data_IF_945262535869
#
_entry.id   IF_945262535869
#
_cell.length_a   1.000
_cell.length_b   1.000
_cell.length_c   1.000
_cell.angle_alpha   90.00
_cell.angle_beta   90.00
_cell.angle_gamma   90.00
#
_symmetry.space_group_name_H-M   'P 1'
#
loop_
_entity.id
_entity.type
_entity.pdbx_description
1 polymer ?
#
# COMPACT_ATOMS: atom_id res chain seq x y z
N UNK A 1 35.08 -0.88 29.13
CA UNK A 1 35.14 -0.73 27.40
C UNK A 1 33.94 -1.35 26.89
N UNK A 2 33.44 -0.83 25.78
CA UNK A 2 32.19 -0.38 24.85
C UNK A 2 31.61 -1.76 24.83
N UNK A 3 30.13 -1.69 25.30
CA UNK A 3 29.56 -2.80 23.70
C UNK A 3 28.04 -1.77 23.57
N UNK A 4 28.49 -1.01 22.68
CA UNK A 4 27.87 0.16 21.85
C UNK A 4 27.11 -1.37 20.89
N UNK A 5 26.22 -1.92 20.84
CA UNK A 5 25.28 -2.66 20.40
C UNK A 5 24.44 -2.25 19.18
N UNK A 6 25.54 -1.91 17.91
CA UNK A 6 24.79 -1.90 16.28
C UNK A 6 22.99 -2.03 16.36
N UNK A 7 22.58 -0.59 16.61
CA UNK A 7 21.26 -0.21 16.07
C UNK A 7 21.96 0.03 14.69
N UNK A 8 22.02 -0.58 13.31
CA UNK A 8 22.27 0.03 12.21
C UNK A 8 21.80 1.75 11.99
N UNK A 9 22.54 2.76 12.45
CA UNK A 9 21.58 3.98 12.65
C UNK A 9 22.15 4.62 10.97
N UNK A 10 20.74 4.06 9.63
CA UNK A 10 20.44 4.08 8.70
C UNK A 10 20.58 5.60 8.55
N UNK A 11 21.57 6.48 7.86
CA UNK A 11 21.61 8.26 7.66
C UNK A 11 21.02 7.97 6.70
N UNK A 12 19.90 9.33 7.33
CA UNK A 12 19.06 9.86 6.31
C UNK A 12 19.68 10.03 4.86
N UNK A 13 19.40 9.43 3.38
CA UNK A 13 19.55 10.40 2.75
C UNK A 13 19.68 11.80 2.52
N UNK A 14 20.77 12.14 1.83
CA UNK A 14 20.65 13.75 1.91
C UNK A 14 19.35 14.48 0.61
N UNK A 15 19.28 13.70 0.18
CA UNK A 15 18.19 14.11 -0.84
C UNK A 15 17.20 12.89 -1.25
N UNK A 16 15.66 13.18 -2.01
CA UNK A 16 14.36 12.44 -2.07
C UNK A 16 14.26 13.11 -3.50
N UNK A 17 13.66 12.02 -4.24
CA UNK A 17 12.68 12.40 -4.93
C UNK A 17 11.23 13.99 -4.94
N UNK A 18 11.17 14.09 -5.44
CA UNK A 18 9.69 14.93 -5.04
C UNK A 18 9.14 15.82 -5.91
N UNK A 19 7.61 15.70 -5.98
CA UNK A 19 7.10 17.04 -6.78
C UNK A 19 7.19 18.31 -6.42
N UNK A 20 7.80 19.11 -7.03
CA UNK A 20 8.23 20.78 -6.90
C UNK A 20 7.32 21.09 -7.65
N UNK A 21 6.46 22.74 -7.18
CA UNK A 21 5.69 23.69 -7.60
C UNK A 21 6.85 24.22 -8.71
N UNK A 22 6.35 24.59 -9.46
CA UNK A 22 7.32 25.65 -10.70
C UNK A 22 6.23 27.02 -10.61
N UNK A 23 5.63 26.85 -10.65
CA UNK A 23 4.22 28.04 -10.86
C UNK A 23 3.02 27.30 -11.04
N UNK A 24 1.51 28.46 -11.40
CA UNK A 24 0.41 28.38 -11.24
C UNK A 24 -0.12 26.94 -11.96
N UNK A 25 -0.52 25.72 -11.19
CA UNK A 25 -0.93 24.71 -11.86
C UNK A 25 0.36 23.92 -12.56
N UNK A 26 1.22 24.17 -12.06
CA UNK A 26 2.46 23.73 -12.99
C UNK A 26 3.62 23.01 -11.83
N UNK A 27 4.19 21.81 -11.86
CA UNK A 27 4.95 20.77 -10.86
C UNK A 27 5.45 20.42 -11.75
N UNK A 28 7.18 19.97 -11.17
CA UNK A 28 8.01 19.15 -12.10
C UNK A 28 8.54 18.34 -11.27
N UNK A 29 9.05 16.94 -11.51
CA UNK A 29 9.43 15.71 -10.08
C UNK A 29 11.21 16.51 -10.50
N UNK A 30 11.69 16.68 -9.22
CA UNK A 30 12.74 17.11 -8.86
C UNK A 30 13.44 15.77 -8.32
N UNK A 31 14.43 15.43 -9.29
CA UNK A 31 14.97 14.09 -8.83
C UNK A 31 16.33 14.21 -7.42
N UNK A 32 16.47 15.46 -6.97
CA UNK A 32 17.37 15.97 -5.80
C UNK A 32 16.82 16.73 -4.99
N UNK A 33 15.46 16.56 -4.51
CA UNK A 33 15.07 17.91 -3.58
C UNK A 33 16.06 17.33 -2.04
N UNK A 34 16.09 17.86 -1.05
CA UNK A 34 17.19 18.08 0.23
C UNK A 34 16.00 17.72 1.13
N UNK A 35 16.41 16.42 1.89
CA UNK A 35 15.15 15.98 2.97
C UNK A 35 16.35 16.67 4.38
N UNK A 36 15.19 17.01 5.15
CA UNK A 36 15.46 17.81 6.33
C UNK A 36 15.39 17.13 7.37
N UNK A 37 15.84 16.93 8.50
CA UNK A 37 15.45 16.42 10.28
C UNK A 37 14.43 17.06 10.33
N UNK A 38 13.72 16.39 11.30
CA UNK A 38 12.22 16.65 11.77
C UNK A 38 12.75 18.01 13.01
N UNK A 39 11.37 18.86 12.42
CA UNK A 39 11.97 19.76 14.05
C UNK A 39 11.29 19.20 15.33
N UNK A 40 11.55 19.98 16.76
CA UNK A 40 11.76 19.22 18.11
C UNK A 40 10.09 18.59 18.43
N UNK A 41 8.66 18.94 17.64
CA UNK A 41 7.58 18.52 17.84
C UNK A 41 7.65 17.55 16.35
N UNK A 42 8.14 17.49 15.44
CA UNK A 42 7.94 16.94 14.12
C UNK A 42 7.93 15.03 13.93
N UNK A 43 8.12 14.68 12.96
CA UNK A 43 8.02 13.28 12.95
C UNK A 43 8.28 13.27 11.16
N UNK A 44 9.42 12.86 11.17
CA UNK A 44 9.98 12.47 9.51
C UNK A 44 9.77 11.21 8.83
N UNK A 45 8.81 10.78 8.26
CA UNK A 45 8.43 9.94 7.27
C UNK A 45 9.12 9.60 6.11
N UNK A 46 9.11 8.71 6.60
CA UNK A 46 9.25 7.41 5.10
C UNK A 46 8.26 7.37 4.14
N UNK A 47 7.90 8.33 3.42
CA UNK A 47 5.79 8.76 2.57
C UNK A 47 6.31 7.13 1.82
N UNK A 48 5.48 6.01 1.81
CA UNK A 48 4.67 4.75 1.17
C UNK A 48 3.27 5.10 0.41
N UNK A 49 2.23 6.16 1.11
CA UNK A 49 1.53 6.16 0.45
C UNK A 49 1.04 7.58 -0.04
N UNK A 50 0.34 8.37 -1.15
CA UNK A 50 0.21 9.70 -1.02
C UNK A 50 -1.63 9.31 -1.27
N UNK A 51 -1.99 11.16 -1.27
CA UNK A 51 -3.19 10.57 -0.81
C UNK A 51 -3.80 12.12 -2.29
N UNK A 52 -4.33 12.27 -3.36
CA UNK A 52 -4.83 13.38 -3.89
C UNK A 52 -5.90 13.85 -4.05
N UNK A 53 -5.92 15.13 -3.02
CA UNK A 53 -7.39 16.02 -3.20
C UNK A 53 -7.26 17.16 -3.88
N UNK A 54 -9.18 17.80 -4.27
CA UNK A 54 -9.21 18.94 -4.39
C UNK A 54 -8.60 20.46 -4.04
N UNK A 55 -7.95 20.36 -2.50
CA UNK A 55 -6.98 21.13 -1.99
C UNK A 55 -5.75 20.90 -3.05
N UNK A 56 -4.96 20.32 -3.41
CA UNK A 56 -4.09 19.97 -3.87
C UNK A 56 -3.67 20.53 -5.45
N UNK A 57 -4.86 20.39 -6.38
CA UNK A 57 -4.96 21.33 -7.51
C UNK A 57 -4.99 22.76 -7.25
N UNK A 58 -5.76 23.00 -5.85
CA UNK A 58 -6.38 24.33 -5.85
C UNK A 58 -5.54 25.26 -5.32
N UNK A 59 -4.86 24.38 -4.54
CA UNK A 59 -3.27 25.30 -4.14
C UNK A 59 -1.98 25.82 -4.97
N UNK A 60 -2.02 24.57 -5.75
CA UNK A 60 -1.06 24.46 -7.08
C UNK A 60 -1.35 25.35 -7.89
N UNK A 61 -2.72 25.91 -8.36
CA UNK A 61 -3.10 26.83 -9.13
C UNK A 61 -3.61 28.49 -8.73
N UNK A 62 -4.43 28.40 -7.36
CA UNK A 62 -4.44 29.53 -6.51
C UNK A 62 -2.88 30.61 -5.56
N UNK A 63 -2.78 29.26 -5.27
CA UNK A 63 -1.49 29.77 -4.47
C UNK A 63 0.24 28.90 -4.74
N UNK A 64 -0.01 29.03 -5.85
CA UNK A 64 1.72 28.36 -5.98
C UNK A 64 2.85 28.86 -5.29
N UNK A 65 3.56 28.09 -4.43
CA UNK A 65 4.99 28.46 -4.19
C UNK A 65 5.66 27.49 -4.38
N UNK A 66 6.60 28.76 -5.75
CA UNK A 66 7.84 27.57 -6.88
C UNK A 66 8.67 27.09 -5.57
N UNK A 67 9.56 26.12 -6.05
CA UNK A 67 10.49 25.42 -5.26
C UNK A 67 9.13 24.29 -3.94
N UNK A 68 8.46 24.47 -3.60
CA UNK A 68 7.81 23.63 -2.58
C UNK A 68 7.11 22.59 -2.87
N UNK A 69 7.54 21.67 -2.14
CA UNK A 69 6.89 20.20 -2.06
C UNK A 69 5.79 20.20 -2.32
N UNK A 70 4.91 19.50 -3.17
CA UNK A 70 3.59 19.73 -3.48
C UNK A 70 2.69 18.30 -2.55
N UNK A 71 1.69 18.94 -2.46
CA UNK A 71 0.84 17.01 -1.85
C UNK A 71 0.46 17.57 -0.08
N UNK A 72 -0.77 17.08 0.36
CA UNK A 72 -1.03 16.96 1.50
C UNK A 72 -1.00 15.52 2.50
N UNK A 73 -1.64 14.59 1.39
CA UNK A 73 -2.05 13.36 2.65
C UNK A 73 -1.11 12.49 2.25
N UNK A 74 -0.67 11.78 3.62
CA UNK A 74 0.30 10.44 3.31
C UNK A 74 -0.01 9.28 4.24
N UNK A 75 0.24 8.29 3.54
CA UNK A 75 1.35 7.26 5.16
C UNK A 75 2.29 6.85 4.62
N UNK A 76 3.18 5.94 5.90
CA UNK A 76 4.20 5.73 5.41
C UNK A 76 4.90 5.37 7.36
N UNK A 77 6.09 5.27 7.14
CA UNK A 77 7.35 5.08 8.44
C UNK A 77 7.73 5.92 9.01
N UNK A 78 7.85 6.07 10.38
CA UNK A 78 9.03 6.93 10.67
C UNK A 78 10.32 6.84 10.94
N UNK A 79 10.68 7.40 10.09
CA UNK A 79 12.22 7.57 10.48
C UNK A 79 13.16 7.83 11.17
N UNK A 80 12.54 9.10 11.78
CA UNK A 80 13.02 9.78 13.32
C UNK A 80 11.95 10.39 13.25
N UNK A 81 12.15 10.78 14.57
CA UNK A 81 11.33 11.81 15.78
C UNK A 81 11.61 12.64 16.36
N UNK A 82 11.39 14.01 16.33
CA UNK A 82 12.14 15.41 17.42
C UNK A 82 11.37 14.84 18.81
N UNK A 83 12.48 15.51 19.66
CA UNK A 83 12.30 15.41 21.15
C UNK A 83 11.16 15.50 21.82
N UNK A 84 10.30 16.01 21.37
CA UNK A 84 8.52 16.35 22.00
C UNK A 84 7.78 15.52 21.89
N UNK A 85 7.93 14.27 20.78
CA UNK A 85 7.03 13.07 19.95
C UNK A 85 7.52 12.28 20.52
N UNK A 86 7.01 12.25 22.21
CA UNK A 86 7.42 10.86 22.46
C UNK A 86 6.39 9.83 22.84
N UNK A 87 5.48 10.17 21.46
CA UNK A 87 4.61 8.74 20.94
C UNK A 87 5.00 8.28 20.17
N UNK A 88 5.77 8.38 19.14
CA UNK A 88 6.25 8.15 18.12
C UNK A 88 7.87 7.40 18.47
N UNK A 89 7.94 6.50 17.33
CA UNK A 89 9.45 5.81 17.77
C UNK A 89 9.67 5.48 15.49
N UNK A 90 10.84 5.38 15.65
CA UNK A 90 11.62 4.71 14.03
C UNK A 90 10.85 3.31 14.07
N UNK A 91 10.40 2.87 12.72
CA UNK A 91 9.58 2.22 12.53
C UNK A 91 8.03 2.01 12.35
N UNK A 92 7.45 3.21 13.11
CA UNK A 92 6.17 3.25 13.30
C UNK A 92 5.72 3.90 11.90
N UNK A 93 4.04 2.63 12.17
CA UNK A 93 3.44 2.78 10.60
C UNK A 93 2.51 3.85 11.17
N UNK A 94 2.70 5.54 10.63
CA UNK A 94 1.80 6.34 10.21
C UNK A 94 1.01 6.94 8.91
N UNK A 95 -0.07 7.93 9.43
CA UNK A 95 -0.55 8.37 7.88
C UNK A 95 -1.68 9.99 9.04
N UNK A 96 -0.74 10.53 7.99
CA UNK A 96 -1.69 12.23 8.24
C UNK A 96 -1.87 13.01 7.22
N UNK A 97 -2.10 13.86 7.44
CA UNK A 97 -1.99 15.29 6.72
C UNK A 97 -0.57 16.09 7.05
N UNK A 98 0.00 16.50 6.05
CA UNK A 98 0.95 17.87 5.99
C UNK A 98 0.70 18.73 5.12
N UNK A 99 1.24 19.87 5.41
CA UNK A 99 1.04 21.26 4.86
C UNK A 99 2.21 21.21 3.54
N UNK A 100 1.67 20.79 2.68
CA UNK A 100 2.17 20.94 1.07
C UNK A 100 2.06 22.41 0.46
N UNK A 101 3.21 22.43 -0.57
CA UNK A 101 3.08 23.36 -0.95
C UNK A 101 3.27 24.95 -0.32
N UNK A 102 4.02 25.02 0.39
CA UNK A 102 4.46 26.30 1.76
C UNK A 102 5.85 26.71 1.02
N UNK A 103 5.61 28.16 1.07
CA UNK A 103 6.96 29.08 0.63
C UNK A 103 7.76 28.84 2.15
N UNK A 104 7.66 28.97 3.12
CA UNK A 104 8.13 28.97 4.96
C UNK A 104 8.70 27.25 4.76
N UNK A 105 8.10 26.18 3.95
CA UNK A 105 8.74 25.22 4.53
C UNK A 105 9.01 24.40 3.40
N UNK A 106 9.73 24.65 2.41
CA UNK A 106 9.44 24.40 1.15
C UNK A 106 9.52 22.74 0.85
N UNK A 107 9.64 21.92 1.88
CA UNK A 107 10.89 20.45 1.36
C UNK A 107 9.45 19.43 2.30
N UNK A 108 8.62 20.62 2.73
CA UNK A 108 7.52 19.25 3.27
C UNK A 108 6.25 19.44 2.57
N UNK A 109 5.86 18.00 1.98
CA UNK A 109 5.20 17.71 1.48
C UNK A 109 4.44 16.68 1.20
N UNK A 110 3.11 16.13 1.10
CA UNK A 110 2.60 14.40 0.84
C UNK A 110 3.23 14.09 -0.84
N UNK A 111 3.61 14.70 -2.06
CA UNK A 111 3.49 14.13 -3.28
C UNK A 111 5.37 13.37 -3.01
N UNK A 112 5.19 12.98 -2.40
CA UNK A 112 7.24 12.16 -2.70
C UNK A 112 6.54 10.72 -3.12
N UNK A 113 7.23 10.02 -3.81
CA UNK A 113 7.18 8.72 -4.19
C UNK A 113 6.71 7.62 -3.25
N UNK A 114 5.98 6.56 -2.83
CA UNK A 114 5.56 5.77 -1.90
C UNK A 114 7.50 4.89 -2.13
N UNK A 115 8.55 5.72 -2.45
CA UNK A 115 9.49 4.89 -3.34
C UNK A 115 9.67 3.50 -3.75
N UNK A 116 7.81 2.43 -4.01
CA UNK A 116 7.84 1.34 -4.12
C UNK A 116 7.38 1.05 -5.30
N UNK A 117 8.26 -0.24 -6.18
CA UNK A 117 8.11 -0.91 -7.18
C UNK A 117 7.62 -1.82 -7.53
N UNK A 118 6.02 -1.69 -7.59
CA UNK A 118 5.16 -3.40 -7.37
C UNK A 118 5.71 -3.93 -8.98
N UNK A 119 6.35 -5.40 -8.28
CA UNK A 119 6.67 -6.59 -9.14
C UNK A 119 5.66 -7.34 -9.05
N UNK A 120 4.40 -8.63 -9.90
CA UNK A 120 3.62 -9.05 -9.78
C UNK A 120 3.70 -10.59 -10.55
N UNK A 121 3.64 -11.56 -10.17
CA UNK A 121 2.85 -13.11 -10.56
C UNK A 121 1.86 -12.97 -11.18
N UNK A 122 1.87 -13.53 -12.33
CA UNK A 122 0.53 -13.96 -13.08
C UNK A 122 0.57 -14.75 -14.55
N UNK A 123 -0.59 -14.88 -15.03
CA UNK A 123 -0.44 -15.67 -16.46
C UNK A 123 0.10 -14.69 -17.21
N UNK A 124 0.99 -14.90 -18.24
CA UNK A 124 1.34 -14.02 -19.37
C UNK A 124 0.74 -13.53 -19.70
N UNK A 125 -0.63 -13.93 -20.29
CA UNK A 125 -1.87 -13.29 -21.11
C UNK A 125 -2.35 -12.38 -20.39
N UNK A 126 -2.00 -11.96 -19.18
CA UNK A 126 -2.10 -10.64 -18.34
C UNK A 126 -1.43 -9.92 -18.02
N UNK A 127 0.02 -10.23 -18.68
CA UNK A 127 1.20 -9.12 -18.20
C UNK A 127 1.23 -7.88 -19.10
N UNK A 128 0.66 -7.40 -19.70
CA UNK A 128 0.25 -5.60 -20.60
C UNK A 128 -0.61 -5.27 -19.18
N UNK A 129 -1.92 -6.20 -19.27
CA UNK A 129 -2.95 -5.71 -18.17
C UNK A 129 -2.23 -5.26 -16.84
N UNK A 130 -1.86 -5.97 -16.29
CA UNK A 130 -1.46 -5.16 -14.41
C UNK A 130 -0.08 -5.04 -15.08
N UNK A 131 0.90 -4.74 -16.08
CA UNK A 131 1.46 -3.27 -16.29
C UNK A 131 0.77 -1.63 -16.60
N UNK A 132 0.07 -1.82 -17.40
CA UNK A 132 -0.59 -0.46 -17.60
C UNK A 132 -1.88 -0.79 -16.05
N UNK A 133 -1.94 -1.38 -14.91
CA UNK A 133 -2.28 -0.90 -13.79
C UNK A 133 -0.93 -0.23 -12.45
N UNK A 134 -0.16 -0.84 -13.12
CA UNK A 134 1.23 0.18 -12.29
C UNK A 134 2.12 -1.16 -11.90
N UNK A 135 2.02 -2.36 -12.33
CA UNK A 135 3.30 -3.12 -12.21
C UNK A 135 4.37 -2.54 -12.70
N UNK A 136 5.86 -2.94 -12.51
CA UNK A 136 6.66 -2.65 -13.08
C UNK A 136 7.08 -3.69 -14.27
N UNK A 137 7.34 -4.80 -13.81
CA UNK A 137 7.14 -5.79 -14.03
C UNK A 137 6.38 -7.52 -14.04
N UNK A 138 6.09 -8.07 -14.41
CA UNK A 138 5.66 -9.44 -14.15
C UNK A 138 5.83 -10.52 -14.56
N UNK A 139 6.19 -11.86 -13.75
CA UNK A 139 6.69 -12.51 -13.91
C UNK A 139 5.75 -14.24 -14.07
N UNK A 140 5.46 -15.17 -14.93
CA UNK A 140 4.97 -16.08 -15.13
C UNK A 140 4.87 -17.10 -13.58
N UNK A 141 4.23 -17.21 -13.00
CA UNK A 141 4.08 -18.06 -11.35
C UNK A 141 3.95 -19.98 -12.06
N UNK A 142 4.01 -19.33 -13.34
CA UNK A 142 4.17 -21.33 -13.74
C UNK A 142 5.56 -21.85 -13.79
N UNK A 143 6.28 -20.06 -13.82
CA UNK A 143 7.69 -20.68 -14.50
C UNK A 143 8.55 -21.49 -12.98
N UNK A 144 9.47 -22.70 -13.23
CA UNK A 144 10.47 -23.18 -12.21
C UNK A 144 11.44 -22.20 -11.98
N UNK A 145 11.81 -21.30 -12.66
CA UNK A 145 12.82 -20.13 -12.05
C UNK A 145 12.14 -18.34 -11.84
N UNK A 146 10.72 -18.34 -11.49
CA UNK A 146 9.93 -17.74 -11.28
C UNK A 146 10.95 -16.81 -10.39
N UNK A 147 10.97 -17.48 -9.14
CA UNK A 147 11.71 -16.69 -7.61
C UNK A 147 12.52 -16.27 -7.93
N UNK A 148 14.19 -16.90 -9.35
CA UNK A 148 15.12 -16.93 -9.36
C UNK A 148 15.07 -15.39 -9.85
N UNK A 149 14.19 -15.17 -11.18
CA UNK A 149 14.25 -14.28 -11.56
C UNK A 149 13.71 -13.13 -11.26
N UNK A 150 12.67 -13.28 -10.05
CA UNK A 150 12.56 -12.25 -9.03
C UNK A 150 13.56 -11.43 -8.49
N UNK A 151 14.40 -12.42 -7.63
CA UNK A 151 15.57 -12.08 -6.99
C UNK A 151 16.38 -11.58 -8.17
N UNK A 152 16.56 -11.73 -9.11
CA UNK A 152 17.72 -11.44 -10.13
C UNK A 152 17.36 -9.66 -10.30
N UNK A 153 16.30 -9.80 -10.81
CA UNK A 153 15.50 -8.44 -11.15
C UNK A 153 15.44 -7.72 -9.86
N UNK A 154 15.43 -7.84 -8.52
CA UNK A 154 15.10 -7.13 -7.36
C UNK A 154 16.97 -7.01 -7.05
N UNK A 155 17.68 -7.24 -7.36
CA UNK A 155 19.19 -7.40 -6.94
C UNK A 155 18.92 -7.85 -5.45
N UNK A 156 18.34 -8.95 -5.29
CA UNK A 156 17.87 -9.55 -4.27
C UNK A 156 17.87 -8.81 -2.61
N UNK A 157 17.13 -7.66 -3.23
CA UNK A 157 16.93 -6.50 -2.61
C UNK A 157 15.50 -6.54 -1.99
N UNK A 158 14.69 -7.78 -2.25
CA UNK A 158 12.95 -7.49 -2.75
C UNK A 158 12.48 -8.16 -0.98
N UNK A 159 12.08 -6.80 0.05
CA UNK A 159 11.76 -7.04 1.30
C UNK A 159 10.26 -7.33 1.29
N UNK A 160 9.37 -6.93 0.76
CA UNK A 160 7.71 -7.01 1.03
C UNK A 160 7.38 -7.46 0.02
N UNK A 161 6.22 -8.69 0.81
CA UNK A 161 5.40 -9.30 -0.68
C UNK A 161 3.72 -9.50 0.38
N UNK A 162 2.90 -9.40 -0.70
CA UNK A 162 1.68 -9.76 -0.47
C UNK A 162 1.42 -10.36 -1.18
N UNK A 163 0.81 -11.63 -0.73
CA UNK A 163 0.59 -13.01 -1.38
C UNK A 163 -1.10 -12.74 -1.61
N UNK A 164 -2.08 -12.57 -2.69
CA UNK A 164 -2.87 -12.91 -3.17
C UNK A 164 -3.18 -14.21 -3.40
N UNK A 165 -2.71 -15.33 -3.01
CA UNK A 165 -3.51 -16.87 -3.27
C UNK A 165 -3.48 -17.28 -1.90
N UNK A 166 -2.23 -16.93 -1.21
CA UNK A 166 -1.67 -17.72 0.31
C UNK A 166 -2.08 -19.32 0.48
N UNK A 167 -1.64 -19.73 -0.72
CA UNK A 167 -1.38 -21.32 -1.20
C UNK A 167 0.11 -21.49 -0.33
N UNK A 168 0.48 -23.06 -0.40
CA UNK A 168 1.81 -23.95 -0.25
C UNK A 168 2.40 -23.53 -1.25
N UNK A 169 1.79 -23.67 -2.73
CA UNK A 169 2.68 -22.78 -4.06
C UNK A 169 2.73 -21.76 -4.07
N UNK A 170 1.86 -21.14 -3.61
CA UNK A 170 2.52 -18.89 -4.00
C UNK A 170 3.74 -19.06 -2.38
N UNK A 171 3.18 -19.17 -1.79
CA UNK A 171 4.29 -19.00 -0.32
C UNK A 171 5.65 -19.39 -0.43
N UNK A 172 5.45 -20.65 -1.17
CA UNK A 172 6.90 -21.20 -2.09
C UNK A 172 7.71 -20.23 -2.76
N UNK A 173 7.03 -19.48 -3.85
CA UNK A 173 7.73 -18.67 -4.56
C UNK A 173 8.32 -17.57 -3.73
N UNK A 174 7.01 -16.95 -3.33
CA UNK A 174 7.42 -15.80 -2.12
C UNK A 174 8.58 -15.52 -1.42
N UNK A 175 8.56 -16.76 -0.40
CA UNK A 175 9.58 -16.91 0.34
C UNK A 175 11.15 -17.22 -0.59
N UNK A 176 11.19 -17.91 -1.80
CA UNK A 176 12.08 -18.42 -2.43
C UNK A 176 12.17 -16.51 -3.71
N UNK A 177 11.70 -15.58 -3.27
CA UNK A 177 12.02 -14.45 -4.08
C UNK A 177 12.40 -13.26 -3.05
N UNK A 178 11.87 -13.65 -1.91
CA UNK A 178 12.36 -12.57 -0.73
C UNK A 178 13.94 -12.51 -1.04
N UNK A 179 14.40 -11.38 -0.56
CA UNK A 179 15.77 -11.12 -0.93
C UNK A 179 17.06 -11.72 0.67
N UNK A 180 18.15 -11.89 0.00
CA UNK A 180 18.43 -12.68 1.73
C UNK A 180 18.64 -12.13 3.14
N UNK A 181 18.57 -10.97 2.68
CA UNK A 181 18.72 -10.04 4.43
C UNK A 181 17.11 -10.46 4.82
N UNK A 182 15.89 -11.06 4.28
CA UNK A 182 14.82 -11.28 5.04
C UNK A 182 13.91 -9.92 4.42
N UNK A 183 12.54 -9.86 5.13
CA UNK A 183 11.81 -9.00 4.64
C UNK A 183 10.38 -9.41 5.58
N UNK A 184 9.35 -9.12 5.35
CA UNK A 184 7.84 -9.17 5.32
C UNK A 184 6.82 -9.88 4.81
N UNK A 185 6.12 -10.95 4.43
CA UNK A 185 5.45 -11.50 4.30
C UNK A 185 4.22 -11.30 4.54
N UNK A 186 3.11 -10.71 3.49
CA UNK A 186 2.08 -10.83 4.01
C UNK A 186 0.84 -11.43 3.38
N UNK A 187 0.26 -12.61 3.96
CA UNK A 187 -1.06 -13.05 2.90
C UNK A 187 -2.32 -12.24 3.12
N UNK A 188 -2.91 -12.41 1.71
CA UNK A 188 -4.61 -12.02 1.58
C UNK A 188 -5.08 -12.99 2.37
N UNK A 189 -4.69 -13.98 3.21
CA UNK A 189 -5.72 -15.20 4.10
C UNK A 189 -4.74 -15.77 5.42
N UNK A 190 -5.18 -16.58 6.09
CA UNK A 190 -4.37 -17.58 6.44
C UNK A 190 -2.97 -18.35 5.84
N UNK A 191 -2.16 -17.90 6.12
CA UNK A 191 -1.33 -19.10 5.01
C UNK A 191 -0.76 -20.20 5.75
N UNK A 192 -0.39 -21.31 4.78
CA UNK A 192 0.12 -22.22 5.94
C UNK A 192 1.14 -22.20 6.46
N UNK A 193 1.26 -22.55 8.03
CA UNK A 193 2.25 -22.12 8.90
C UNK A 193 4.04 -23.33 8.69
N UNK A 194 3.22 -24.50 7.91
CA UNK A 194 4.68 -25.02 7.53
C UNK A 194 5.07 -24.08 6.26
N UNK A 195 4.87 -23.10 5.96
CA UNK A 195 5.80 -23.03 4.67
C UNK A 195 6.58 -21.82 5.31
N UNK A 196 6.73 -21.85 6.67
CA UNK A 196 7.37 -20.78 7.05
C UNK A 196 8.86 -21.28 7.90
N UNK A 197 9.67 -21.14 6.51
CA UNK A 197 11.03 -22.00 6.39
C UNK A 197 12.18 -20.78 7.21
N UNK A 198 11.35 -19.90 6.32
CA UNK A 198 13.02 -18.26 6.70
C UNK A 198 12.69 -17.83 8.25
N UNK A 199 13.74 -17.75 9.18
CA UNK A 199 13.17 -17.30 10.28
C UNK A 199 13.58 -15.43 10.31
N UNK A 200 14.36 -14.92 9.10
CA UNK A 200 14.40 -13.76 9.08
C UNK A 200 13.30 -13.08 7.89
N UNK A 201 12.09 -13.88 7.44
CA UNK A 201 10.98 -13.59 7.58
C UNK A 201 9.99 -13.56 8.42
N UNK A 202 9.30 -12.42 8.05
CA UNK A 202 8.36 -11.88 9.38
C UNK A 202 6.85 -12.26 8.43
N UNK A 203 6.12 -13.20 8.82
CA UNK A 203 5.17 -13.60 8.45
C UNK A 203 4.12 -12.88 8.94
N UNK A 204 2.90 -12.67 8.70
CA UNK A 204 1.74 -12.15 8.31
C UNK A 204 0.67 -12.29 7.72
N UNK A 205 -0.54 -11.88 8.16
CA UNK A 205 -2.03 -12.18 6.71
C UNK A 205 -3.39 -10.89 7.58
N UNK A 206 -3.81 -10.45 6.37
CA UNK A 206 -4.73 -10.06 6.76
C UNK A 206 -6.12 -10.48 6.95
N UNK A 207 -6.63 -9.75 8.14
CA UNK A 207 -8.12 -9.96 8.68
C UNK A 207 -8.79 -8.54 8.19
N UNK A 208 -9.54 -8.94 6.93
CA UNK A 208 -10.21 -7.25 6.87
C UNK A 208 -11.57 -7.45 7.88
N UNK A 209 -11.63 -7.95 8.79
CA UNK A 209 -13.50 -8.37 9.45
C UNK A 209 -12.18 -7.27 10.92
N UNK A 210 -11.88 -6.98 11.06
CA UNK A 210 -10.87 -6.42 12.48
C UNK A 210 -11.31 -4.86 11.99
N UNK A 211 -11.30 -4.48 10.95
CA UNK A 211 -11.47 -3.39 10.31
C UNK A 211 -12.83 -2.92 10.66
N UNK A 212 -13.90 -3.63 11.62
CA UNK A 212 -15.26 -3.24 11.96
C UNK A 212 -15.04 -2.95 13.39
N UNK A 213 -13.72 -2.59 14.15
CA UNK A 213 -14.08 -2.96 15.35
C UNK A 213 -14.02 -3.22 16.52
N UNK A 214 -15.05 -4.81 15.68
CA UNK A 214 -15.49 -5.28 16.39
C UNK A 214 -14.98 -7.02 16.97
N UNK A 215 -15.31 -7.92 17.49
CA UNK A 215 -14.65 -8.70 17.97
C UNK A 215 -15.25 -9.88 16.87
N UNK A 216 -14.17 -10.90 16.09
CA UNK A 216 -14.48 -12.06 15.04
C UNK A 216 -14.17 -13.12 15.63
N UNK A 217 -15.96 -13.82 16.18
CA UNK A 217 -15.88 -14.31 16.42
C UNK A 217 -16.14 -16.05 15.97
N UNK A 218 -15.15 -16.48 14.63
CA UNK A 218 -14.91 -17.29 13.94
C UNK A 218 -14.13 -18.37 14.44
N UNK A 219 -14.54 -19.08 14.12
CA UNK A 219 -13.35 -20.42 14.46
C UNK A 219 -11.69 -19.88 14.17
N UNK A 220 -10.75 -20.56 14.86
CA UNK A 220 -9.54 -20.50 14.83
C UNK A 220 -9.29 -20.87 13.18
N UNK A 221 -7.83 -20.14 13.33
CA UNK A 221 -7.46 -19.02 13.46
C UNK A 221 -7.69 -17.88 12.97
N UNK A 222 -9.32 -17.43 12.34
CA UNK A 222 -9.54 -16.17 12.57
C UNK A 222 -10.22 -15.76 13.62
N UNK A 223 -10.39 -16.06 14.63
CA UNK A 223 -10.85 -15.66 15.73
C UNK A 223 -10.17 -14.64 16.63
N UNK A 224 -10.74 -13.31 16.37
CA UNK A 224 -9.87 -11.99 16.86
C UNK A 224 -11.11 -11.16 18.32
N UNK A 225 -9.87 -10.53 19.19
CA UNK A 225 -10.67 -9.43 19.98
C UNK A 225 -11.08 -8.10 19.00
N UNK A 226 -11.56 -7.77 19.57
CA UNK A 226 -12.18 -6.27 19.30
C UNK A 226 -10.31 -5.73 18.76
N UNK A 227 -10.18 -4.95 17.65
CA UNK A 227 -9.23 -4.27 17.13
C UNK A 227 -9.31 -2.85 16.94
N UNK A 228 -9.45 -1.52 18.08
CA UNK A 228 -10.21 -0.41 17.77
C UNK A 228 -8.90 0.33 16.43
N UNK A 229 -8.06 0.12 16.81
CA UNK A 229 -6.72 1.09 16.28
C UNK A 229 -7.12 0.46 14.31
N UNK A 230 -7.06 -0.58 14.46
CA UNK A 230 -7.77 -1.29 12.82
C UNK A 230 -9.27 -0.75 12.44
N UNK A 231 -9.98 -0.47 12.57
CA UNK A 231 -11.41 0.44 12.67
C UNK A 231 -10.84 2.01 12.54
N UNK A 232 -10.17 2.31 13.78
CA UNK A 232 -9.67 3.86 13.22
C UNK A 232 -8.81 4.02 12.06
N UNK A 233 -8.14 3.21 11.76
CA UNK A 233 -7.05 3.13 10.57
C UNK A 233 -8.75 3.17 9.02
N UNK A 234 -9.53 2.14 9.74
CA UNK A 234 -10.32 2.07 7.94
C UNK A 234 -11.12 3.21 7.70
N UNK A 235 -11.54 3.98 8.80
CA UNK A 235 -12.44 4.97 9.37
C UNK A 235 -11.63 6.41 7.99
N UNK A 236 -10.21 6.24 8.78
CA UNK A 236 -9.16 6.78 7.82
C UNK A 236 -9.08 6.48 6.69
N UNK A 237 -9.74 5.58 6.38
CA UNK A 237 -8.74 4.97 4.86
C UNK A 237 -10.28 4.97 3.85
N UNK A 238 -11.40 4.92 4.25
CA UNK A 238 -12.98 5.22 3.18
C UNK A 238 -12.34 6.16 2.67
N UNK A 239 -12.52 7.67 3.50
CA UNK A 239 -12.90 8.31 2.59
C UNK A 239 -11.47 8.78 1.41
N UNK A 240 -10.73 8.19 1.82
CA UNK A 240 -9.57 8.52 0.75
C UNK A 240 -9.50 7.64 -0.48
N UNK A 241 -10.31 6.35 -0.45
CA UNK A 241 -10.38 5.23 -0.96
C UNK A 241 -11.46 6.09 -2.11
N UNK A 242 -12.87 6.68 -1.52
CA UNK A 242 -13.67 7.26 -1.97
C UNK A 242 -13.01 8.28 -2.74
N UNK A 243 -12.17 9.32 -2.63
CA UNK A 243 -11.56 9.94 -3.86
C UNK A 243 -10.90 9.23 -4.93
N UNK A 244 -9.97 8.42 -4.59
CA UNK A 244 -9.78 7.73 -5.30
C UNK A 244 -10.16 7.16 -6.41
N UNK A 245 -11.62 6.50 -5.99
CA UNK A 245 -12.51 6.25 -7.40
C UNK A 245 -13.37 7.55 -7.79
N UNK A 246 -13.58 8.01 -7.09
CA UNK A 246 -14.24 9.60 -7.73
C UNK A 246 -13.55 10.25 -8.90
N UNK A 247 -12.27 10.26 -8.49
CA UNK A 247 -11.17 10.97 -9.27
C UNK A 247 -10.79 10.11 -10.88
N UNK A 248 -11.05 8.32 -10.35
CA UNK A 248 -10.33 7.36 -10.98
C UNK A 248 -8.99 7.21 -10.99
N UNK A 249 -8.57 7.48 -9.83
CA UNK A 249 -7.41 7.23 -9.60
C UNK A 249 -6.77 5.49 -9.22
N UNK A 250 -7.95 5.26 -9.04
CA UNK A 250 -8.48 3.27 -8.84
C UNK A 250 -9.42 2.94 -9.51
N UNK A 251 -9.13 2.11 -10.76
CA UNK A 251 -10.62 1.92 -11.51
C UNK A 251 -11.14 0.10 -11.23
N UNK A 252 -12.17 0.24 -11.29
CA UNK A 252 -12.99 -0.90 -9.88
C UNK A 252 -12.81 -2.36 -10.89
N UNK A 253 -12.46 -3.30 -10.43
CA UNK A 253 -12.29 -4.80 -11.43
C UNK A 253 -13.73 -4.90 -12.20
N UNK A 254 -13.31 -5.97 -13.24
CA UNK A 254 -14.22 -5.80 -14.32
C UNK A 254 -15.59 -6.67 -13.70
N UNK A 255 -16.85 -5.90 -14.29
CA UNK A 255 -17.94 -6.42 -13.39
C UNK A 255 -18.70 -7.16 -14.33
N UNK A 256 -19.68 -8.21 -13.75
CA UNK A 256 -20.92 -9.18 -14.10
C UNK A 256 -21.84 -8.36 -13.27
N UNK A 257 -22.87 -7.99 -14.25
CA UNK A 257 -24.14 -7.46 -13.87
C UNK A 257 -25.05 -8.51 -13.63
N UNK A 258 -26.15 -8.55 -13.18
CA UNK A 258 -27.34 -9.73 -13.01
C UNK A 258 -28.28 -8.94 -12.50
N UNK A 259 -29.14 -8.83 -12.89
CA UNK A 259 -30.74 -8.52 -12.79
C UNK A 259 -31.63 -9.52 -11.92
N UNK A 260 -30.82 -10.53 -11.67
CA UNK A 260 -31.87 -12.29 -10.44
C UNK A 260 -32.17 -11.57 -9.50
N UNK A 261 -31.66 -10.40 -8.97
CA UNK A 261 -31.63 -9.89 -7.82
C UNK A 261 -30.93 -10.31 -6.14
N UNK A 262 -31.66 -10.61 -5.43
CA UNK A 262 -31.39 -11.83 -3.96
C UNK A 262 -31.47 -12.88 -4.50
N UNK A 263 -32.57 -13.69 -5.28
CA UNK A 263 -32.58 -14.79 -5.77
C UNK A 263 -31.48 -15.20 -6.85
N UNK A 264 -30.32 -14.74 -7.25
CA UNK A 264 -29.13 -14.90 -7.73
C UNK A 264 -28.22 -15.06 -7.03
N UNK A 265 -28.20 -14.78 -6.10
CA UNK A 265 -26.92 -14.62 -5.17
C UNK A 265 -26.27 -15.74 -4.82
N UNK A 266 -26.90 -16.40 -4.34
CA UNK A 266 -26.71 -18.23 -3.84
C UNK A 266 -26.06 -18.88 -5.26
N UNK A 267 -26.08 -18.64 -6.28
CA UNK A 267 -25.63 -19.30 -7.42
C UNK A 267 -24.67 -18.70 -7.59
N UNK A 268 -24.53 -17.00 -7.34
CA UNK A 268 -23.00 -16.18 -7.71
C UNK A 268 -21.94 -17.04 -6.73
N UNK A 269 -22.84 -17.01 -5.35
CA UNK A 269 -22.00 -17.28 -4.40
C UNK A 269 -21.16 -19.03 -4.73
N UNK A 270 -21.91 -19.91 -5.39
CA UNK A 270 -21.30 -21.05 -6.13
C UNK A 270 -20.39 -20.95 -6.76
N UNK A 271 -20.54 -20.30 -8.12
CA UNK A 271 -20.05 -19.63 -9.14
C UNK A 271 -18.43 -19.06 -8.63
N UNK A 272 -18.40 -18.68 -7.48
CA UNK A 272 -17.27 -17.62 -7.30
C UNK A 272 -15.94 -19.01 -6.40
N UNK A 273 -17.36 -19.76 -5.60
CA UNK A 273 -16.34 -20.85 -4.98
C UNK A 273 -15.36 -21.84 -5.38
N UNK A 274 -16.46 -22.11 -6.80
CA UNK A 274 -15.85 -22.89 -8.08
C UNK A 274 -15.02 -22.37 -8.82
N UNK A 275 -14.39 -21.11 -8.37
CA UNK A 275 -13.61 -20.32 -9.11
C UNK A 275 -13.98 -19.96 -11.01
N UNK A 276 -15.35 -20.00 -11.56
CA UNK A 276 -16.24 -19.86 -12.31
C UNK A 276 -16.49 -18.69 -12.97
N UNK A 277 -16.13 -17.43 -11.89
CA UNK A 277 -16.64 -16.07 -12.04
C UNK A 277 -15.37 -15.49 -13.08
N UNK A 278 -14.37 -15.90 -13.47
CA UNK A 278 -13.58 -15.78 -14.36
C UNK A 278 -12.98 -14.29 -14.50
N UNK A 279 -12.55 -13.84 -13.14
CA UNK A 279 -12.01 -13.01 -13.48
C UNK A 279 -13.08 -11.26 -13.10
N UNK A 280 -13.85 -11.54 -12.70
CA UNK A 280 -15.50 -11.03 -12.96
C UNK A 280 -15.59 -10.47 -11.69
N UNK A 281 -16.32 -9.66 -11.06
CA UNK A 281 -16.57 -9.01 -10.03
C UNK A 281 -18.36 -9.54 -9.94
N UNK A 282 -19.15 -10.51 -9.88
CA UNK A 282 -20.64 -10.72 -9.54
C UNK A 282 -21.30 -9.61 -8.89
N UNK A 283 -22.35 -9.33 -9.81
CA UNK A 283 -22.94 -7.84 -8.90
C UNK A 283 -24.61 -8.24 -9.04
N UNK A 284 -25.14 -8.36 -8.14
CA UNK A 284 -26.49 -8.45 -8.73
C UNK A 284 -27.42 -7.39 -8.41
N UNK A 285 -28.41 -6.94 -8.85
CA UNK A 285 -29.56 -5.59 -8.38
C UNK A 285 -30.40 -6.10 -7.83
N UNK A 286 -31.08 -5.59 -6.36
CA UNK A 286 -31.84 -5.78 -5.45
C UNK A 286 -32.53 -4.91 -5.62
N UNK A 287 -32.49 -3.92 -6.16
CA UNK A 287 -33.55 -2.63 -6.29
C UNK A 287 -33.10 -1.35 -7.07
N UNK A 288 -34.02 -1.59 -8.45
CA UNK A 288 -33.78 -0.45 -9.22
C UNK A 288 -34.40 1.03 -8.66
N UNK A 289 -32.84 1.84 -8.87
CA UNK A 289 -33.02 3.05 -7.84
C UNK A 289 -34.88 3.64 -8.26
N UNK A 290 -35.81 4.03 -7.28
CA UNK A 290 -36.97 5.06 -7.65
C UNK A 290 -36.27 6.23 -8.86
N UNK A 291 -37.21 6.05 -9.95
CA UNK A 291 -37.31 6.64 -10.76
C UNK A 291 -38.02 7.90 -10.02
N UNK A 292 -37.42 8.89 -9.39
CA UNK A 292 -38.07 10.57 -8.60
C UNK A 292 -37.62 11.77 -9.71
#
# INVERSE_FOLDING_TARGET
>A
MAVQSIISRQTLPATQRALKVQGAGTVTLQENSPIEPPKEDEVLVRICCVGVNPHDWKSLDMSPSAGATWGCDFAGEVVTAGPLTNKFKPGDRVGGACAGNRSDNPNNGGFAESGLKPITTCSPGKFEHVKSLGAVEAFDYRSPSCASDIRTFTHDSLEYVLDCITESSSMKICYAAIGSHGGNYIGLDQFPIRGHTRRDVRPGWVLAWTALGKPVDWRKPYRREARPKDKAFAERWAPIAQKLLDSKDIVTHPTEVSDEGLAGVAKGAERVKMGTAGGKKLIYRVAAPSTS
#
